data_IF_121317562942
#
_entry.id   IF_121317562942
#
_cell.length_a   1.000
_cell.length_b   1.000
_cell.length_c   1.000
_cell.angle_alpha   90.00
_cell.angle_beta   90.00
_cell.angle_gamma   90.00
#
_symmetry.space_group_name_H-M   'P 1'
#
loop_
_entity.id
_entity.type
_entity.pdbx_description
1 polymer ?
#
# COMPACT_ATOMS: atom_id res chain seq x y z
N UNK A 1 29.77 -82.73 49.06
CA UNK A 1 28.79 -83.96 47.60
C UNK A 1 28.22 -82.73 46.69
N UNK A 2 29.06 -82.73 45.51
CA UNK A 2 28.39 -82.44 44.49
C UNK A 2 27.88 -80.97 43.47
N UNK A 3 28.86 -79.90 43.15
CA UNK A 3 29.09 -79.90 41.64
C UNK A 3 27.48 -79.00 40.67
N UNK A 4 27.88 -77.65 40.90
CA UNK A 4 27.54 -76.84 39.29
C UNK A 4 25.99 -76.84 38.92
N UNK A 5 26.11 -75.45 38.16
CA UNK A 5 25.61 -75.37 37.05
C UNK A 5 24.37 -75.29 36.89
N UNK A 6 23.57 -73.97 36.49
CA UNK A 6 22.75 -73.64 35.64
C UNK A 6 22.26 -72.20 36.08
N UNK A 7 22.37 -70.82 34.73
CA UNK A 7 22.44 -71.02 33.70
C UNK A 7 22.14 -69.27 32.67
N UNK A 8 23.09 -68.85 32.28
CA UNK A 8 23.21 -67.73 31.49
C UNK A 8 22.00 -67.67 30.68
N UNK A 9 20.99 -66.66 30.70
CA UNK A 9 20.81 -66.17 29.57
C UNK A 9 20.25 -64.53 29.55
N UNK A 10 21.80 -64.81 28.18
CA UNK A 10 21.75 -63.30 28.00
C UNK A 10 20.03 -62.60 27.04
N UNK A 11 19.54 -61.90 27.47
CA UNK A 11 18.55 -60.97 26.80
C UNK A 11 19.15 -60.00 25.59
N UNK A 12 19.04 -60.15 24.76
CA UNK A 12 20.15 -58.83 23.84
C UNK A 12 18.79 -57.90 23.61
N UNK A 13 18.96 -57.14 23.93
CA UNK A 13 18.11 -56.13 23.75
C UNK A 13 18.33 -55.22 22.42
N UNK A 14 18.07 -55.36 21.15
CA UNK A 14 18.21 -54.75 19.90
C UNK A 14 17.91 -53.33 20.25
N UNK A 15 18.92 -52.18 20.70
CA UNK A 15 18.36 -51.06 20.61
C UNK A 15 18.44 -50.14 19.43
N UNK A 16 17.46 -50.28 18.77
CA UNK A 16 16.83 -49.61 17.39
C UNK A 16 17.24 -47.98 17.65
N UNK A 17 18.60 -47.54 17.17
CA UNK A 17 19.30 -46.11 17.29
C UNK A 17 18.47 -45.87 16.00
N UNK A 18 17.39 -45.13 16.16
CA UNK A 18 16.80 -44.45 14.63
C UNK A 18 17.35 -43.32 15.05
N UNK A 19 18.46 -43.17 14.56
CA UNK A 19 19.08 -41.64 14.00
C UNK A 19 18.18 -41.13 12.76
N UNK A 20 17.53 -40.32 13.45
CA UNK A 20 17.20 -39.37 12.62
C UNK A 20 18.39 -38.88 11.63
N UNK A 21 17.67 -38.47 10.15
CA UNK A 21 18.70 -37.69 9.40
C UNK A 21 18.61 -36.12 9.69
N UNK A 22 19.69 -35.53 10.21
CA UNK A 22 19.70 -34.20 10.17
C UNK A 22 18.71 -33.76 9.26
N UNK A 23 17.89 -32.76 9.66
CA UNK A 23 16.87 -31.33 8.64
C UNK A 23 17.07 -31.26 7.50
N UNK A 24 16.90 -31.80 6.39
CA UNK A 24 16.77 -30.91 5.46
C UNK A 24 16.33 -29.49 5.51
N UNK A 25 17.31 -28.58 4.77
CA UNK A 25 17.24 -27.09 4.78
C UNK A 25 16.16 -27.57 4.19
N UNK A 26 14.87 -26.94 4.84
CA UNK A 26 13.60 -26.59 4.12
C UNK A 26 14.30 -25.00 3.32
N UNK A 27 14.71 -25.01 2.37
CA UNK A 27 14.49 -23.94 1.81
C UNK A 27 13.27 -22.68 1.91
N UNK A 28 13.38 -21.99 3.24
CA UNK A 28 12.37 -21.19 3.35
C UNK A 28 11.66 -20.22 2.25
N UNK A 29 10.62 -20.71 1.60
CA UNK A 29 10.09 -20.45 0.91
C UNK A 29 9.39 -19.08 0.22
N UNK A 30 10.37 -18.43 -0.57
CA UNK A 30 10.49 -17.09 -0.61
C UNK A 30 9.03 -16.26 -1.34
N UNK A 31 8.35 -15.58 -0.56
CA UNK A 31 6.92 -15.07 -0.64
C UNK A 31 7.22 -14.06 -1.16
N UNK A 32 6.37 -13.49 -2.37
CA UNK A 32 5.97 -12.70 -3.16
C UNK A 32 5.30 -11.46 -2.61
N UNK A 33 5.37 -10.38 -2.18
CA UNK A 33 4.19 -9.56 -0.95
C UNK A 33 4.01 -8.80 -2.01
N UNK A 34 4.84 -8.18 -3.16
CA UNK A 34 4.32 -7.24 -3.70
C UNK A 34 5.52 -7.26 -5.28
N UNK A 35 4.68 -6.51 -6.40
CA UNK A 35 5.62 -6.27 -7.40
C UNK A 35 5.12 -4.85 -7.77
N UNK A 36 6.31 -3.55 -8.02
CA UNK A 36 5.64 -2.76 -8.31
C UNK A 36 4.70 -2.85 -9.92
N UNK A 37 4.32 -1.29 -10.13
CA UNK A 37 4.19 -1.51 -11.58
C UNK A 37 4.30 -1.46 -12.54
N UNK A 38 6.11 -0.88 -12.89
CA UNK A 38 6.76 -1.08 -13.27
C UNK A 38 6.83 -2.63 -13.80
N UNK A 39 7.08 -3.46 -12.73
CA UNK A 39 7.66 -4.68 -12.76
C UNK A 39 9.37 -5.14 -12.86
N UNK A 40 9.76 -3.43 -12.19
CA UNK A 40 11.07 -3.50 -12.24
C UNK A 40 11.99 -3.80 -10.70
N UNK A 41 10.78 -3.67 -9.56
CA UNK A 41 10.76 -3.97 -8.42
C UNK A 41 9.93 -5.31 -7.46
N UNK A 42 10.31 -6.18 -6.74
CA UNK A 42 9.31 -6.42 -5.87
C UNK A 42 10.07 -6.46 -4.20
N UNK A 43 9.09 -7.17 -3.72
CA UNK A 43 9.07 -7.11 -1.94
C UNK A 43 9.16 -8.38 -1.58
N UNK A 44 10.01 -8.97 -0.89
CA UNK A 44 9.93 -10.32 -0.59
C UNK A 44 10.42 -10.59 0.19
N UNK A 45 9.64 -11.77 0.95
CA UNK A 45 9.70 -11.74 2.15
C UNK A 45 10.43 -13.28 2.64
N UNK A 46 11.54 -13.33 3.38
CA UNK A 46 12.14 -14.74 4.15
C UNK A 46 12.26 -14.69 5.06
N UNK A 47 11.23 -15.85 5.67
CA UNK A 47 11.31 -15.84 7.34
C UNK A 47 10.72 -14.64 8.08
N UNK A 48 11.35 -13.73 8.52
CA UNK A 48 10.79 -12.69 9.73
C UNK A 48 11.06 -11.57 8.92
N UNK A 49 12.06 -11.85 7.71
CA UNK A 49 12.46 -10.22 6.92
C UNK A 49 11.69 -10.28 5.45
N UNK A 50 12.30 -8.58 5.59
CA UNK A 50 11.57 -8.56 3.92
C UNK A 50 12.40 -8.01 3.11
N UNK A 51 12.81 -8.09 1.57
CA UNK A 51 13.89 -7.75 0.89
C UNK A 51 12.89 -6.69 -0.34
N UNK A 52 13.21 -5.56 -0.64
CA UNK A 52 13.21 -4.80 -1.48
C UNK A 52 14.13 -5.29 -3.10
N UNK A 53 13.54 -5.88 -3.60
CA UNK A 53 15.41 -7.04 -4.68
C UNK A 53 14.55 -6.60 -6.29
N UNK A 54 15.43 -5.77 -6.89
CA UNK A 54 15.48 -5.48 -8.46
C UNK A 54 15.27 -6.76 -9.15
N UNK A 55 13.90 -6.91 -10.29
CA UNK A 55 13.51 -7.91 -10.80
C UNK A 55 14.69 -8.13 -11.70
N UNK A 56 15.89 -7.22 -12.20
CA UNK A 56 17.15 -7.19 -13.67
C UNK A 56 17.65 -7.76 -13.07
N UNK A 57 18.48 -7.50 -11.84
CA UNK A 57 19.43 -7.80 -11.01
C UNK A 57 19.17 -8.18 -9.28
N UNK A 58 18.91 -9.79 -9.51
CA UNK A 58 18.35 -10.18 -8.04
C UNK A 58 19.33 -10.05 -6.74
N UNK A 59 20.48 -9.32 -7.12
CA UNK A 59 21.98 -9.54 -6.13
C UNK A 59 21.66 -7.87 -5.49
N UNK A 60 20.84 -6.98 -6.42
CA UNK A 60 20.72 -5.84 -5.75
C UNK A 60 19.08 -5.99 -4.97
N UNK A 61 19.46 -6.14 -3.97
CA UNK A 61 18.69 -5.84 -2.80
C UNK A 61 18.69 -5.61 -1.49
N UNK A 62 17.79 -4.96 -0.38
CA UNK A 62 17.67 -4.33 0.71
C UNK A 62 16.96 -4.77 1.50
N UNK A 63 17.63 -4.78 2.50
CA UNK A 63 16.67 -5.02 3.93
C UNK A 63 15.82 -4.49 3.99
N UNK A 64 14.15 -4.57 4.36
CA UNK A 64 13.14 -3.89 4.70
C UNK A 64 13.52 -3.14 6.07
N UNK A 65 13.89 -1.94 6.51
CA UNK A 65 13.80 -1.80 8.14
C UNK A 65 12.41 -2.25 8.53
N UNK A 66 13.10 -3.18 9.92
CA UNK A 66 12.16 -4.31 10.55
C UNK A 66 10.65 -2.79 11.30
N UNK A 67 9.66 -2.96 11.20
CA UNK A 67 8.85 -1.97 11.87
C UNK A 67 8.58 -2.69 13.52
N UNK A 68 7.94 -1.76 14.34
CA UNK A 68 7.87 -1.99 15.42
C UNK A 68 6.44 -2.33 15.91
N UNK A 69 5.72 -3.83 16.59
CA UNK A 69 4.68 -4.37 16.79
C UNK A 69 4.00 -5.54 16.31
N UNK A 70 3.30 -5.61 16.03
CA UNK A 70 2.16 -7.17 15.66
C UNK A 70 2.77 -8.25 14.61
N UNK A 71 3.59 -6.96 13.56
CA UNK A 71 4.15 -7.91 12.15
C UNK A 71 5.26 -6.76 11.88
N UNK A 72 6.01 -7.45 11.76
CA UNK A 72 7.62 -6.83 11.46
C UNK A 72 7.87 -6.25 9.95
N UNK A 73 6.10 -6.04 9.19
CA UNK A 73 6.12 -5.77 7.73
C UNK A 73 4.66 -5.30 7.49
N UNK A 74 4.56 -4.37 6.77
CA UNK A 74 2.89 -4.60 5.73
C UNK A 74 2.43 -5.40 5.35
N UNK A 75 0.95 -5.26 4.93
CA UNK A 75 -0.04 -5.87 4.37
C UNK A 75 0.00 -5.49 3.08
N UNK A 76 -0.09 -3.89 2.88
CA UNK A 76 -0.02 -4.03 1.35
C UNK A 76 1.10 -2.90 1.24
N UNK A 77 1.84 -3.01 0.04
CA UNK A 77 2.55 -1.41 -0.51
C UNK A 77 2.71 -1.17 -1.38
N UNK A 78 3.06 -0.21 -1.96
CA UNK A 78 2.60 0.91 -3.13
C UNK A 78 3.68 1.60 -3.16
N UNK A 79 4.54 1.29 -4.41
CA UNK A 79 5.50 2.08 -5.00
C UNK A 79 5.35 2.92 -6.11
N UNK A 80 6.26 3.84 -5.72
CA UNK A 80 6.15 5.34 -6.30
C UNK A 80 6.68 4.75 -8.42
N UNK A 81 6.12 5.52 -8.93
CA UNK A 81 6.64 5.53 -10.52
C UNK A 81 8.12 5.52 -10.93
N UNK A 82 9.09 6.12 -10.09
CA UNK A 82 10.69 5.83 -9.79
C UNK A 82 11.02 4.80 -9.01
N UNK A 83 10.23 4.20 -8.46
CA UNK A 83 10.58 2.94 -7.75
C UNK A 83 11.74 3.62 -6.26
N UNK A 84 11.81 4.81 -6.30
CA UNK A 84 12.62 5.16 -5.50
C UNK A 84 11.80 5.08 -3.52
N UNK A 85 10.40 5.35 -3.73
CA UNK A 85 9.74 5.32 -2.49
C UNK A 85 8.64 4.16 -2.53
N UNK A 86 8.44 3.96 -0.86
CA UNK A 86 7.46 2.86 -1.16
C UNK A 86 6.66 3.07 0.45
N UNK A 87 5.28 3.25 -0.52
CA UNK A 87 4.79 3.45 1.07
C UNK A 87 3.53 1.58 1.31
N UNK A 88 3.81 1.87 2.40
CA UNK A 88 3.25 0.51 3.22
C UNK A 88 1.94 1.08 4.12
N UNK A 89 1.02 0.15 3.75
CA UNK A 89 0.06 -0.14 4.89
C UNK A 89 -0.05 -1.17 5.77
N UNK A 90 -0.27 -1.15 6.83
CA UNK A 90 -0.23 -2.24 7.96
C UNK A 90 -1.51 -2.19 8.96
N UNK A 91 -2.23 -3.12 8.70
CA UNK A 91 -3.72 -3.52 9.76
C UNK A 91 -2.72 -3.35 11.10
N UNK A 92 -3.16 -2.66 12.33
CA UNK A 92 -3.52 -3.06 13.55
C UNK A 92 -4.66 -3.64 13.55
N UNK A 93 -4.60 -3.71 15.36
CA UNK A 93 -5.92 -4.21 16.08
C UNK A 93 -7.24 -3.60 15.92
N UNK A 94 -8.18 -4.24 16.43
CA UNK A 94 -9.70 -3.46 16.41
C UNK A 94 -10.05 -2.50 15.33
N UNK A 95 -9.52 -2.17 14.09
CA UNK A 95 -9.93 -1.40 12.91
C UNK A 95 -8.91 -0.25 12.83
N UNK A 96 -7.80 0.12 13.29
CA UNK A 96 -6.65 0.86 13.04
C UNK A 96 -5.82 0.63 12.02
N UNK A 97 -5.11 1.08 11.21
CA UNK A 97 -4.11 0.89 10.67
C UNK A 97 -2.89 1.97 10.23
N UNK A 98 -1.76 1.69 10.07
CA UNK A 98 -0.55 2.54 9.97
C UNK A 98 -0.15 2.43 8.65
N UNK A 99 -0.05 3.98 8.18
CA UNK A 99 0.77 4.37 6.85
C UNK A 99 2.37 3.95 7.05
N UNK A 100 3.53 3.37 6.73
CA UNK A 100 4.87 3.57 6.41
C UNK A 100 5.31 3.97 5.58
N UNK A 101 6.46 5.00 5.29
CA UNK A 101 6.60 5.41 4.41
C UNK A 101 8.51 4.62 4.03
N UNK A 102 8.62 4.11 3.05
CA UNK A 102 10.35 3.63 3.25
C UNK A 102 11.15 4.28 2.11
N UNK A 103 11.85 4.90 1.96
CA UNK A 103 13.28 5.60 0.96
C UNK A 103 14.08 4.75 0.76
N UNK A 104 14.17 4.14 -1.15
CA UNK A 104 15.12 3.90 -0.97
C UNK A 104 16.42 4.22 -1.85
N UNK A 105 17.02 4.49 -0.79
CA UNK A 105 18.27 5.51 -0.98
C UNK A 105 19.35 5.13 -2.56
N UNK A 106 19.61 3.84 -2.63
CA UNK A 106 20.20 3.04 -3.21
C UNK A 106 19.87 1.62 -3.28
N UNK A 107 20.55 1.15 -4.15
CA UNK A 107 19.98 -0.63 -4.33
C UNK A 107 19.91 -1.31 -3.20
N UNK A 108 20.91 -1.34 -2.16
CA UNK A 108 21.25 -1.77 -1.24
C UNK A 108 20.76 -1.96 0.48
N UNK A 109 20.43 -0.13 -0.32
CA UNK A 109 19.96 0.44 1.32
C UNK A 109 18.35 1.17 1.49
N UNK A 110 17.49 0.63 2.34
CA UNK A 110 16.33 1.49 2.14
C UNK A 110 15.77 2.13 3.78
N UNK A 111 15.45 3.32 3.65
CA UNK A 111 15.12 3.79 4.98
C UNK A 111 13.85 3.91 5.08
N UNK A 112 13.40 4.36 6.36
CA UNK A 112 11.78 4.59 6.89
C UNK A 112 12.19 6.07 6.64
N UNK A 113 10.68 6.68 6.10
CA UNK A 113 10.76 8.40 6.10
C UNK A 113 9.94 8.37 6.69
N UNK A 114 9.60 9.66 7.78
CA UNK A 114 10.18 10.59 8.25
C UNK A 114 11.76 10.42 8.99
N UNK A 115 12.62 10.74 8.81
CA UNK A 115 14.05 10.24 9.56
C UNK A 115 14.24 11.25 10.19
N UNK A 116 13.63 12.56 11.22
CA UNK A 116 13.70 13.02 12.16
C UNK A 116 13.04 12.77 13.38
N UNK A 117 13.23 12.59 14.60
CA UNK A 117 12.49 12.62 16.03
C UNK A 117 11.68 11.40 16.31
N UNK A 118 12.43 10.05 16.05
CA UNK A 118 11.65 9.01 16.36
C UNK A 118 10.12 8.31 16.54
N UNK A 119 9.41 8.93 15.30
CA UNK A 119 8.67 9.79 15.13
C UNK A 119 8.06 8.96 13.67
N UNK A 120 6.98 7.87 13.92
CA UNK A 120 6.54 7.29 12.62
C UNK A 120 6.17 8.35 11.61
N UNK A 121 5.41 7.56 10.30
CA UNK A 121 4.38 8.58 9.45
C UNK A 121 3.50 8.79 10.10
N UNK A 122 2.90 7.66 10.92
CA UNK A 122 1.50 8.36 11.77
C UNK A 122 1.49 9.18 12.22
N UNK A 123 2.47 9.26 13.77
CA UNK A 123 2.37 10.03 14.64
C UNK A 123 3.08 11.45 14.16
N UNK A 124 3.55 12.08 12.88
CA UNK A 124 3.48 13.44 11.90
C UNK A 124 2.15 13.46 11.06
N UNK A 125 1.53 12.49 10.95
CA UNK A 125 0.25 12.89 9.61
C UNK A 125 -0.49 13.16 9.87
N UNK A 126 -1.51 12.68 11.44
CA UNK A 126 -1.76 12.86 12.25
C UNK A 126 -2.37 14.34 12.59
N UNK A 127 -1.62 14.51 13.79
CA UNK A 127 -1.32 15.68 14.19
C UNK A 127 -0.80 17.23 13.10
N UNK A 128 -0.41 17.06 11.89
CA UNK A 128 -0.60 17.41 10.90
C UNK A 128 -1.67 18.32 10.46
N UNK A 129 -2.91 16.79 10.22
CA UNK A 129 -3.95 17.44 9.66
C UNK A 129 -5.08 17.94 10.74
N UNK A 130 -4.71 17.62 11.69
CA UNK A 130 -5.52 18.06 13.04
C UNK A 130 -5.18 20.30 12.94
N UNK A 131 -3.60 20.49 13.31
CA UNK A 131 -3.19 21.78 12.47
C UNK A 131 -3.36 22.53 11.54
N UNK A 132 -4.03 22.09 10.51
CA UNK A 132 -4.44 22.61 9.37
C UNK A 132 -6.05 22.35 9.49
N UNK A 133 -6.90 22.30 10.32
CA UNK A 133 -8.47 22.07 10.47
C UNK A 133 -9.03 21.28 9.32
N UNK A 134 -7.88 19.95 9.28
CA UNK A 134 -8.67 19.11 7.87
C UNK A 134 -9.56 18.01 8.72
N UNK A 135 -9.06 17.93 9.82
CA UNK A 135 -9.14 17.20 10.78
C UNK A 135 -9.29 17.61 12.52
N UNK A 136 -10.78 16.88 13.04
CA UNK A 136 -11.15 17.93 14.40
C UNK A 136 -10.39 17.21 15.16
N UNK A 137 -9.89 15.86 15.77
CA UNK A 137 -9.09 15.73 16.74
C UNK A 137 -7.83 14.47 15.88
N UNK A 138 -7.02 13.82 16.22
CA UNK A 138 -6.18 12.87 16.06
C UNK A 138 -6.94 11.97 16.49
N UNK A 139 -6.94 10.83 15.58
CA UNK A 139 -7.88 9.37 15.56
C UNK A 139 -6.94 8.52 15.64
N UNK A 140 -5.47 8.55 15.43
CA UNK A 140 -4.48 7.65 15.33
C UNK A 140 -4.58 6.46 16.73
N UNK A 141 -4.79 6.57 17.69
CA UNK A 141 -5.05 5.66 18.39
C UNK A 141 -6.65 5.66 18.96
N UNK A 142 -6.64 4.28 19.82
CA UNK A 142 -8.02 4.23 20.92
C UNK A 142 -7.82 5.38 22.02
N UNK A 143 -8.20 6.53 21.75
CA UNK A 143 -8.02 7.79 22.43
C UNK A 143 -8.99 8.47 22.14
N UNK A 144 -10.15 9.68 23.04
CA UNK A 144 -11.24 10.50 22.91
C UNK A 144 -12.53 10.17 21.99
N UNK A 145 -12.69 8.66 22.12
CA UNK A 145 -13.85 8.10 21.71
C UNK A 145 -13.67 7.39 20.40
N UNK A 146 -12.41 7.25 19.30
CA UNK A 146 -12.19 7.03 18.29
C UNK A 146 -12.34 5.47 18.70
N UNK A 147 -13.35 4.84 17.70
CA UNK A 147 -12.72 3.33 17.67
C UNK A 147 -12.22 2.71 16.07
N UNK A 148 -11.85 3.79 15.21
CA UNK A 148 -11.21 3.61 14.11
C UNK A 148 -9.94 4.77 13.46
N UNK A 149 -9.02 4.28 12.76
CA UNK A 149 -7.86 5.30 12.87
C UNK A 149 -7.50 4.73 11.13
N UNK A 150 -7.42 5.38 10.12
CA UNK A 150 -6.82 3.86 9.40
C UNK A 150 -6.23 5.43 8.18
N UNK A 151 -5.14 5.13 7.99
CA UNK A 151 -4.51 5.83 7.24
C UNK A 151 -4.00 4.85 5.68
N UNK A 152 -4.90 5.26 4.74
CA UNK A 152 -4.98 4.87 3.30
C UNK A 152 -4.12 5.51 2.34
N UNK A 153 -3.28 4.44 1.64
CA UNK A 153 -2.92 4.80 0.17
C UNK A 153 -3.76 5.49 -0.71
N UNK A 154 -3.50 6.34 -1.72
CA UNK A 154 -4.89 6.75 -2.79
C UNK A 154 -4.07 7.08 -3.73
N UNK A 155 -2.31 7.38 -3.80
CA UNK A 155 -1.99 7.77 -5.15
C UNK A 155 -0.60 8.33 -5.25
N UNK A 156 0.31 7.93 -5.86
CA UNK A 156 1.78 8.74 -6.06
C UNK A 156 1.59 9.68 -7.00
N UNK A 157 1.83 10.96 -7.26
CA UNK A 157 2.32 11.83 -8.15
C UNK A 157 2.67 11.28 -9.15
N UNK A 158 2.80 11.53 -10.33
CA UNK A 158 3.51 11.03 -11.84
C UNK A 158 4.72 11.02 -11.70
N UNK A 159 5.25 12.58 -11.07
CA UNK A 159 6.69 12.91 -10.46
C UNK A 159 7.18 12.66 -8.97
N UNK A 160 6.55 10.98 -9.30
CA UNK A 160 7.29 10.62 -7.81
C UNK A 160 7.17 11.69 -6.63
N UNK A 161 6.78 13.09 -6.76
CA UNK A 161 7.22 13.98 -5.69
C UNK A 161 6.06 14.22 -5.06
N UNK A 162 4.88 13.39 -4.64
CA UNK A 162 3.84 13.81 -3.78
C UNK A 162 3.12 11.76 -3.27
N UNK A 163 3.58 11.67 -2.63
CA UNK A 163 2.27 10.68 -1.98
C UNK A 163 1.25 11.15 -1.28
N UNK A 164 0.19 11.08 -2.19
CA UNK A 164 -1.43 10.95 -1.32
C UNK A 164 -1.81 10.03 -0.48
N UNK A 165 -2.44 10.21 0.94
CA UNK A 165 -3.09 9.43 1.64
C UNK A 165 -4.19 10.20 2.37
N UNK A 166 -4.99 8.98 2.47
CA UNK A 166 -6.15 9.40 3.13
C UNK A 166 -6.49 9.14 4.31
N UNK A 167 -6.79 9.74 5.08
CA UNK A 167 -6.89 9.47 6.89
C UNK A 167 -8.17 9.50 7.16
N UNK A 168 -8.92 8.79 7.65
CA UNK A 168 -10.39 7.70 7.97
C UNK A 168 -10.49 7.74 9.62
N UNK A 169 -10.94 8.34 10.90
CA UNK A 169 -10.92 8.29 11.29
C UNK A 169 -12.48 8.83 12.43
N UNK A 170 -12.48 8.06 13.64
CA UNK A 170 -13.41 8.52 14.54
C UNK A 170 -14.21 7.09 14.76
N UNK A 171 -15.87 7.22 15.25
CA UNK A 171 -16.75 6.33 15.76
C UNK A 171 -17.30 5.77 14.41
N UNK A 172 -17.54 4.72 14.21
CA UNK A 172 -17.23 3.91 13.34
C UNK A 172 -19.31 3.76 13.04
N UNK A 173 -19.57 3.63 14.70
CA UNK A 173 -21.30 3.59 14.31
C UNK A 173 -21.53 5.19 14.58
N UNK A 174 -20.85 6.23 14.49
CA UNK A 174 -21.47 7.45 14.55
C UNK A 174 -20.76 8.26 13.62
N UNK A 175 -19.63 8.80 13.38
CA UNK A 175 -19.28 9.56 12.37
C UNK A 175 -17.94 9.17 12.03
N UNK A 176 -17.13 9.02 10.94
CA UNK A 176 -16.30 9.16 10.41
C UNK A 176 -15.93 10.30 9.78
N UNK A 177 -14.44 10.78 9.58
CA UNK A 177 -14.24 12.29 9.29
C UNK A 177 -13.21 11.16 8.59
N UNK A 178 -13.01 12.42 7.39
CA UNK A 178 -11.44 11.63 6.35
C UNK A 178 -10.87 13.27 5.81
N UNK A 179 -9.68 13.52 5.68
CA UNK A 179 -8.78 13.94 5.20
C UNK A 179 -8.16 13.62 4.31
N UNK A 180 -7.52 14.15 2.94
CA UNK A 180 -6.69 14.11 2.48
C UNK A 180 -5.22 15.09 2.33
N UNK A 181 -4.32 14.60 2.30
CA UNK A 181 -2.75 14.86 2.74
C UNK A 181 -1.68 14.60 1.72
N UNK A 182 -0.83 15.63 1.41
CA UNK A 182 0.67 14.84 0.43
C UNK A 182 1.32 14.59 2.00
N UNK A 183 2.60 13.78 1.36
CA UNK A 183 3.73 14.20 2.06
C UNK A 183 4.55 13.98 0.41
N UNK A 184 5.40 15.45 0.76
CA UNK A 184 6.17 15.72 -0.72
C UNK A 184 7.40 14.80 0.02
N UNK A 185 7.95 14.32 -0.83
CA UNK A 185 9.41 13.48 -0.90
C UNK A 185 10.79 13.94 -1.36
N UNK A 186 10.31 15.25 -1.68
CA UNK A 186 11.70 16.43 -2.01
C UNK A 186 11.40 17.00 -0.66
N UNK A 187 10.76 17.44 -0.45
CA UNK A 187 11.33 18.57 1.02
C UNK A 187 10.99 17.78 2.41
N UNK A 188 10.41 16.86 2.21
CA UNK A 188 10.19 15.50 3.23
C UNK A 188 9.25 16.19 4.51
N UNK A 189 8.05 16.75 4.11
CA UNK A 189 7.20 17.49 4.69
C UNK A 189 5.73 17.48 3.81
N UNK A 190 4.88 16.76 5.26
CA UNK A 190 3.24 17.11 4.58
C UNK A 190 3.29 18.88 4.11
N UNK A 191 1.65 18.57 3.12
CA UNK A 191 1.50 19.72 2.43
C UNK A 191 0.13 19.80 2.02
N UNK A 192 -0.92 20.74 1.86
CA UNK A 192 -1.96 20.52 1.56
C UNK A 192 -2.28 21.92 0.63
N UNK A 193 -2.57 21.43 -0.73
CA UNK A 193 -2.68 22.42 -1.42
C UNK A 193 -3.78 23.00 -1.59
N UNK A 194 -4.44 24.27 -2.48
CA UNK A 194 -5.88 24.46 -2.35
C UNK A 194 -6.55 23.63 -2.91
N UNK A 195 -6.22 22.70 -3.51
CA UNK A 195 -6.96 21.73 -3.98
C UNK A 195 -7.63 20.59 -2.72
N UNK A 196 -6.33 20.36 -1.95
CA UNK A 196 -6.56 19.43 -0.92
C UNK A 196 -7.45 19.80 0.03
N UNK A 197 -7.26 21.15 0.48
CA UNK A 197 -7.82 21.99 1.68
C UNK A 197 -9.27 22.70 0.95
N UNK A 198 -9.53 22.67 -0.27
CA UNK A 198 -11.25 22.56 -0.78
C UNK A 198 -11.97 21.03 -0.59
N UNK A 199 -11.22 19.88 -0.88
CA UNK A 199 -12.00 18.80 -1.55
C UNK A 199 -12.17 18.19 0.05
N UNK A 200 -11.13 18.50 0.97
CA UNK A 200 -11.11 18.22 2.46
C UNK A 200 -12.69 18.97 3.49
N UNK A 201 -12.63 20.16 2.49
CA UNK A 201 -14.11 21.08 3.49
C UNK A 201 -15.12 20.76 2.79
N UNK A 202 -15.29 19.71 1.28
CA UNK A 202 -16.78 19.43 0.70
C UNK A 202 -16.82 18.17 0.73
N UNK A 203 -16.44 17.64 1.13
CA UNK A 203 -16.35 15.88 1.70
C UNK A 203 -16.65 15.67 0.05
N UNK A 204 -16.14 15.48 -0.89
CA UNK A 204 -16.75 15.45 -2.54
C UNK A 204 -16.51 14.02 -2.08
N UNK A 205 -17.27 13.19 -3.22
CA UNK A 205 -17.83 11.59 -3.41
C UNK A 205 -16.45 11.52 -4.68
N UNK A 206 -15.99 12.59 -5.24
CA UNK A 206 -15.34 11.89 -5.99
C UNK A 206 -13.61 11.72 -5.59
N UNK A 207 -12.81 11.24 -6.88
CA UNK A 207 -11.83 10.35 -6.74
C UNK A 207 -10.55 11.48 -6.65
N UNK A 208 -9.61 10.93 -5.95
CA UNK A 208 -8.74 12.14 -5.75
C UNK A 208 -7.37 12.07 -6.39
N UNK A 209 -6.53 12.22 -6.82
CA UNK A 209 -5.45 12.19 -7.17
C UNK A 209 -3.99 13.22 -6.58
N UNK A 210 -2.86 12.74 -6.91
CA UNK A 210 -1.75 13.30 -6.51
C UNK A 210 -1.58 14.61 -7.48
N UNK A 211 -0.93 15.53 -7.28
CA UNK A 211 -0.95 16.89 -7.68
C UNK A 211 0.84 16.55 -7.62
N UNK A 212 0.94 16.41 -9.10
CA UNK A 212 2.79 16.54 -9.14
C UNK A 212 3.35 17.87 -8.67
N UNK A 213 4.61 18.38 -8.73
CA UNK A 213 4.79 19.30 -7.81
C UNK A 213 6.02 19.71 -9.53
N UNK A 214 6.63 18.85 -10.20
CA UNK A 214 7.03 19.29 -11.48
C UNK A 214 5.78 19.55 -12.90
N UNK A 215 6.57 20.43 -13.80
CA UNK A 215 5.26 20.64 -14.55
C UNK A 215 4.59 19.78 -15.15
N UNK A 216 3.56 19.58 -15.56
CA UNK A 216 2.26 19.00 -15.99
C UNK A 216 3.26 18.17 -17.41
N UNK A 217 2.98 17.26 -17.70
CA UNK A 217 3.27 16.49 -19.35
C UNK A 217 2.79 16.87 -20.52
N UNK A 218 2.87 17.17 -21.23
CA UNK A 218 2.03 17.25 -22.62
C UNK A 218 0.85 16.80 -22.66
N UNK A 219 -0.19 17.78 -23.50
CA UNK A 219 -2.04 16.77 -23.78
C UNK A 219 -1.55 15.54 -24.50
N UNK A 220 -0.19 15.32 -25.22
CA UNK A 220 -0.35 14.37 -25.69
C UNK A 220 0.18 13.19 -24.87
N UNK A 221 1.18 13.48 -24.39
CA UNK A 221 2.13 12.41 -23.31
C UNK A 221 0.76 11.92 -22.52
N UNK A 222 -0.07 12.66 -21.96
CA UNK A 222 -1.42 12.23 -21.09
C UNK A 222 -2.11 11.52 -21.74
N UNK A 223 -2.58 11.92 -22.94
CA UNK A 223 -3.67 11.18 -23.51
C UNK A 223 -3.11 9.87 -23.87
N UNK A 224 -1.96 9.42 -24.39
CA UNK A 224 -0.83 8.49 -24.65
C UNK A 224 -0.91 7.49 -23.59
N UNK A 225 -1.48 7.73 -22.59
CA UNK A 225 -1.12 7.30 -20.96
C UNK A 225 -2.33 6.64 -20.88
N UNK A 226 -3.19 7.76 -21.21
CA UNK A 226 -4.97 7.54 -20.45
C UNK A 226 -5.25 6.26 -21.07
N UNK A 227 -5.21 6.18 -22.57
CA UNK A 227 -5.19 5.19 -23.51
C UNK A 227 -4.72 3.78 -23.37
N UNK A 228 -3.26 4.36 -22.73
CA UNK A 228 -2.38 3.10 -22.37
C UNK A 228 -3.26 2.46 -21.27
N UNK A 229 -3.39 2.97 -20.22
CA UNK A 229 -4.30 2.81 -18.33
C UNK A 229 -5.39 2.58 -19.13
N UNK A 230 -6.37 2.87 -19.40
CA UNK A 230 -7.80 2.39 -19.85
C UNK A 230 -8.10 0.75 -20.58
N UNK A 231 -6.53 0.98 -21.96
CA UNK A 231 -6.59 -0.86 -22.15
C UNK A 231 -6.67 -1.20 -21.11
N UNK A 232 -5.59 -1.34 -20.12
CA UNK A 232 -5.01 -2.14 -19.09
C UNK A 232 -6.05 -2.56 -18.33
N UNK A 233 -6.85 -1.27 -17.68
CA UNK A 233 -8.00 -1.36 -16.60
C UNK A 233 -9.23 -1.78 -17.50
N UNK A 234 -9.59 -2.45 -18.75
CA UNK A 234 -10.88 -3.22 -19.40
C UNK A 234 -9.91 -4.94 -19.08
N UNK A 235 -8.81 -4.68 -20.10
CA UNK A 235 -8.41 -6.43 -19.48
C UNK A 235 -8.09 -6.54 -18.38
N UNK A 236 -7.97 -5.87 -17.08
CA UNK A 236 -7.67 -5.96 -15.60
C UNK A 236 -9.73 -6.59 -15.51
N UNK A 237 -10.26 -5.53 -16.08
CA UNK A 237 -11.69 -5.84 -15.42
C UNK A 237 -12.53 -6.88 -15.88
N UNK A 238 -11.92 -7.16 -17.46
CA UNK A 238 -12.23 -8.62 -18.12
C UNK A 238 -11.98 -10.07 -17.08
N UNK A 239 -10.41 -9.97 -16.78
CA UNK A 239 -9.92 -10.99 -16.08
C UNK A 239 -10.79 -11.23 -14.69
N UNK A 240 -11.21 -10.25 -13.72
CA UNK A 240 -12.00 -9.98 -12.61
C UNK A 240 -13.04 -10.67 -12.93
N UNK A 241 -13.92 -10.19 -13.88
CA UNK A 241 -15.09 -10.60 -14.47
C UNK A 241 -15.39 -12.68 -14.62
N UNK A 242 -14.11 -13.16 -15.65
CA UNK A 242 -14.27 -14.10 -15.81
C UNK A 242 -13.44 -15.29 -14.99
N UNK A 243 -13.19 -14.53 -13.74
CA UNK A 243 -12.63 -15.27 -12.66
C UNK A 243 -13.66 -15.27 -11.21
N UNK A 244 -14.44 -14.11 -11.10
CA UNK A 244 -15.49 -13.99 -10.35
C UNK A 244 -16.51 -15.20 -9.95
N UNK A 245 -17.39 -15.30 -9.41
CA UNK A 245 -18.58 -16.21 -9.03
C UNK A 245 -19.68 -15.78 -9.58
N UNK A 246 -20.63 -16.15 -10.04
CA UNK A 246 -21.66 -15.72 -10.98
C UNK A 246 -22.69 -14.56 -10.53
N UNK A 247 -22.69 -14.95 -9.04
CA UNK A 247 -23.52 -13.69 -8.01
C UNK A 247 -22.74 -12.87 -7.73
N UNK A 248 -21.47 -13.05 -7.80
CA UNK A 248 -20.51 -11.44 -7.50
C UNK A 248 -20.30 -10.74 -8.61
N UNK A 249 -20.57 -11.53 -9.65
CA UNK A 249 -20.29 -10.39 -10.98
C UNK A 249 -21.77 -9.16 -11.15
N UNK A 250 -22.46 -9.21 -10.82
CA UNK A 250 -23.16 -8.25 -10.64
C UNK A 250 -22.79 -6.81 -10.01
N UNK A 251 -22.28 -7.46 -8.40
CA UNK A 251 -21.47 -6.63 -7.99
C UNK A 251 -20.21 -5.93 -8.26
N UNK A 252 -19.62 -6.40 -8.65
CA UNK A 252 -18.69 -6.07 -9.44
C UNK A 252 -18.63 -5.26 -10.53
N UNK A 253 -19.21 -5.57 -11.78
CA UNK A 253 -20.60 -4.54 -12.54
C UNK A 253 -20.95 -3.30 -11.70
N UNK A 254 -21.50 -2.78 -10.96
CA UNK A 254 -22.13 -2.24 -10.37
C UNK A 254 -20.69 -1.39 -9.55
N UNK A 255 -19.67 -2.04 -8.83
CA UNK A 255 -18.57 -1.15 -8.07
C UNK A 255 -17.73 -0.84 -9.27
N UNK A 256 -18.10 -1.14 -10.65
CA UNK A 256 -17.33 -0.53 -11.55
C UNK A 256 -17.73 0.77 -12.54
N UNK A 257 -19.18 0.94 -12.16
CA UNK A 257 -19.71 2.18 -12.50
C UNK A 257 -19.88 2.99 -12.05
N UNK A 258 -19.76 2.73 -10.59
CA UNK A 258 -19.85 3.74 -9.24
C UNK A 258 -18.59 4.13 -9.56
N UNK A 259 -17.39 3.56 -9.54
CA UNK A 259 -16.15 4.07 -9.33
C UNK A 259 -16.12 5.11 -10.76
N UNK A 260 -16.12 4.73 -12.18
CA UNK A 260 -16.94 5.50 -13.22
C UNK A 260 -17.29 6.67 -12.84
N UNK A 261 -18.40 7.23 -12.79
CA UNK A 261 -19.26 8.15 -11.64
C UNK A 261 -18.22 8.53 -10.69
N UNK A 262 -17.69 8.54 -10.00
CA UNK A 262 -16.59 8.95 -9.03
C UNK A 262 -15.44 9.77 -9.69
N UNK A 263 -14.90 8.54 -10.52
CA UNK A 263 -13.84 9.32 -11.42
C UNK A 263 -14.38 10.43 -12.24
N UNK A 264 -15.51 10.58 -13.07
CA UNK A 264 -16.01 11.49 -13.55
C UNK A 264 -16.38 12.76 -12.56
N UNK A 265 -16.80 12.92 -11.14
CA UNK A 265 -17.06 13.93 -10.28
C UNK A 265 -15.78 14.59 -9.77
N UNK A 266 -14.75 13.48 -9.69
CA UNK A 266 -13.53 14.11 -9.55
C UNK A 266 -13.28 14.40 -10.07
N UNK A 267 -12.81 14.18 -11.60
CA UNK A 267 -12.44 15.35 -12.63
C UNK A 267 -13.24 16.77 -12.86
N UNK A 268 -14.42 16.34 -12.70
CA UNK A 268 -14.99 17.83 -12.51
C UNK A 268 -14.70 19.23 -11.72
N UNK A 269 -14.73 18.43 -10.05
CA UNK A 269 -14.17 18.81 -8.89
C UNK A 269 -12.62 19.61 -9.10
N UNK A 270 -11.69 18.73 -9.78
CA UNK A 270 -10.33 19.25 -9.74
C UNK A 270 -10.15 20.50 -10.67
N UNK A 271 -10.38 20.29 -12.04
CA UNK A 271 -10.52 21.06 -12.86
C UNK A 271 -11.06 22.40 -12.58
N UNK A 272 -12.57 22.01 -12.03
CA UNK A 272 -12.68 23.80 -11.25
C UNK A 272 -12.02 24.45 -10.75
N UNK A 273 -10.81 24.06 -10.27
CA UNK A 273 -9.74 25.43 -9.12
C UNK A 273 -8.66 25.87 -10.53
N UNK A 274 -8.44 25.01 -11.44
CA UNK A 274 -7.23 25.78 -12.37
C UNK A 274 -7.99 26.55 -13.45
N UNK A 275 -7.27 27.35 -14.10
CA UNK A 275 -7.25 28.23 -15.04
C UNK A 275 -7.71 27.40 -16.37
N UNK A 276 -8.19 27.94 -17.42
CA UNK A 276 -9.00 27.15 -18.52
C UNK A 276 -7.55 26.64 -19.36
N UNK A 277 -6.55 26.94 -19.57
CA UNK A 277 -5.44 27.03 -20.12
C UNK A 277 -4.72 25.66 -19.45
N UNK A 278 -5.11 25.38 -18.31
CA UNK A 278 -4.34 23.78 -17.70
C UNK A 278 -5.71 23.00 -17.73
N UNK A 279 -6.84 23.16 -17.85
CA UNK A 279 -8.06 21.97 -18.06
C UNK A 279 -7.78 20.65 -18.31
N UNK A 280 -7.38 20.97 -19.36
CA UNK A 280 -7.43 20.03 -20.13
C UNK A 280 -6.77 19.00 -19.67
N UNK A 281 -5.10 18.90 -19.46
CA UNK A 281 -4.07 18.67 -18.64
C UNK A 281 -4.32 17.82 -17.65
N UNK A 282 -4.91 18.89 -16.52
CA UNK A 282 -5.45 18.50 -15.32
C UNK A 282 -6.53 17.52 -15.30
N UNK A 283 -7.37 17.48 -16.38
CA UNK A 283 -8.13 16.19 -16.35
C UNK A 283 -7.78 14.98 -16.79
N UNK A 284 -6.70 15.00 -17.86
CA UNK A 284 -6.49 13.74 -18.42
C UNK A 284 -5.13 13.04 -17.11
N UNK A 285 -4.73 13.91 -16.26
CA UNK A 285 -4.12 13.88 -15.20
C UNK A 285 -4.65 13.03 -14.07
N UNK A 286 -5.94 13.49 -13.65
CA UNK A 286 -6.63 12.92 -12.80
C UNK A 286 -6.86 11.90 -13.24
N UNK A 287 -7.32 11.51 -14.33
CA UNK A 287 -8.12 10.47 -14.57
C UNK A 287 -7.01 9.24 -15.01
N UNK A 288 -5.89 9.36 -15.32
CA UNK A 288 -4.81 8.86 -15.65
C UNK A 288 -4.29 8.34 -14.23
N UNK A 289 -4.26 8.71 -13.03
CA UNK A 289 -4.16 8.59 -11.99
C UNK A 289 -5.13 7.67 -11.36
N UNK A 290 -6.42 7.92 -10.96
CA UNK A 290 -7.27 7.27 -10.74
C UNK A 290 -7.51 5.62 -11.32
N UNK A 291 -7.19 6.03 -12.55
CA UNK A 291 -7.60 5.01 -13.72
C UNK A 291 -6.23 3.56 -13.36
N UNK A 292 -4.90 4.18 -13.00
CA UNK A 292 -3.74 3.67 -12.28
C UNK A 292 -4.13 2.89 -11.03
N UNK A 293 -4.64 3.99 -9.96
CA UNK A 293 -4.72 3.22 -8.93
C UNK A 293 -5.98 2.16 -9.21
N UNK A 294 -6.88 2.00 -9.69
CA UNK A 294 -7.36 1.36 -10.07
C UNK A 294 -7.17 -0.35 -10.71
N UNK A 295 -5.99 -0.13 -11.47
CA UNK A 295 -5.57 -1.25 -11.93
C UNK A 295 -4.33 -1.77 -10.79
N UNK A 296 -4.39 -1.12 -9.72
CA UNK A 296 -3.67 -1.95 -8.63
C UNK A 296 -4.58 -2.99 -7.82
N UNK A 297 -5.96 -2.08 -7.91
CA UNK A 297 -6.67 -2.84 -6.98
C UNK A 297 -7.09 -4.44 -6.82
N UNK A 298 -6.55 -5.10 -6.05
CA UNK A 298 -6.52 -6.83 -6.03
C UNK A 298 -8.09 -7.14 -6.18
N UNK A 299 -8.15 -8.39 -7.19
CA UNK A 299 -8.69 -8.56 -7.49
C UNK A 299 -10.71 -8.69 -6.73
N UNK A 300 -10.27 -9.32 -5.48
CA UNK A 300 -11.59 -9.58 -4.73
C UNK A 300 -11.83 -8.37 -3.80
N UNK A 301 -10.96 -6.92 -4.73
CA UNK A 301 -11.72 -5.56 -3.42
C UNK A 301 -12.61 -5.12 -4.80
N UNK A 302 -12.57 -5.74 -5.93
CA UNK A 302 -13.25 -5.23 -7.05
C UNK A 302 -14.43 -5.09 -6.76
N UNK A 303 -15.30 -5.62 -6.03
CA UNK A 303 -16.92 -4.76 -5.40
C UNK A 303 -16.85 -4.19 -4.81
N UNK A 304 -15.85 -3.47 -3.95
CA UNK A 304 -16.08 -2.56 -3.27
C UNK A 304 -15.94 -1.08 -3.46
#
# INVERSE_FOLDING_TARGET
MKENLFGAGLALSVLFLVTFPATGNAEEQKEVLYTSPSGGLRIERNGEKAWVTSTKNPDQRAELPPLEGISPFDDEFHASPNEEWIFGTRKMAHGFSNGDLFHRVDPQHVEIAPTQEDQSFNDRVWPYCVKQSALKANYSAEEDGADTGLTDFVAWSLDSNRLLVQLRGGDRHKTLHACYVYFNTRTRTFEMTDYLRKLNKTKSSGLACAEPTDPIPSEADLKTRLDTLDRQLNKKYADVIAQSEKDRVSLVREAQRNWIKHRDEGARFYVSLFPEAEKERRRLQLLGDVTAARIEVPPEQWEL
#
